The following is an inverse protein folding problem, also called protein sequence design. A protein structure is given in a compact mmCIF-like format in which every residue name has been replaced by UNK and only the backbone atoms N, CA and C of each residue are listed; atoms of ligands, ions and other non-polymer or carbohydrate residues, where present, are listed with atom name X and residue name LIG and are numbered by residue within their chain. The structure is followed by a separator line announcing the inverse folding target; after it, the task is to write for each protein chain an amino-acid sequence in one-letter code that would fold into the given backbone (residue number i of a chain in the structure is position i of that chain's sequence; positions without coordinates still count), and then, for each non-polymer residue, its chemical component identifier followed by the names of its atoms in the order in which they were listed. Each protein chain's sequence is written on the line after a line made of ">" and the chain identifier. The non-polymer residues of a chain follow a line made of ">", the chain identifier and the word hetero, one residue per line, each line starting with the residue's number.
data_IF_087734781053
#
_entry.id   IF_087734781053
#
_cell.length_a   1.000
_cell.length_b   1.000
_cell.length_c   1.000
_cell.angle_alpha   90.00
_cell.angle_beta   90.00
_cell.angle_gamma   90.00
#
_symmetry.space_group_name_H-M   'P 1'
#
loop_
_entity.id
_entity.type
_entity.pdbx_description
1 polymer ?
#
# COMPACT_ATOMS: atom_id res chain seq x y z
N UNK A 1 -1.24 -42.54 -27.52
CA UNK A 1 0.64 -42.46 -26.71
C UNK A 1 0.27 -41.06 -25.47
N UNK A 2 0.18 -41.54 -24.91
CA UNK A 2 -0.13 -41.09 -23.47
C UNK A 2 1.66 -41.26 -22.55
N UNK A 3 2.66 -40.19 -22.27
CA UNK A 3 3.58 -40.23 -21.96
C UNK A 3 3.45 -39.49 -20.44
N UNK A 4 4.00 -40.28 -19.56
CA UNK A 4 4.04 -40.31 -18.32
C UNK A 4 4.62 -39.01 -18.15
N UNK A 5 3.99 -37.95 -17.11
CA UNK A 5 5.00 -37.10 -16.12
C UNK A 5 5.07 -37.75 -14.77
N UNK A 6 6.25 -38.75 -14.86
CA UNK A 6 6.43 -38.51 -13.05
C UNK A 6 7.52 -37.80 -12.42
N UNK A 7 7.48 -37.69 -11.57
CA UNK A 7 7.89 -37.01 -10.22
C UNK A 7 9.10 -36.18 -10.18
N UNK A 8 8.80 -35.33 -9.40
CA UNK A 8 9.72 -34.16 -8.29
C UNK A 8 8.62 -33.98 -7.58
N UNK A 9 8.79 -35.17 -6.44
CA UNK A 9 8.83 -34.91 -5.10
C UNK A 9 10.12 -34.75 -4.38
N UNK A 10 10.19 -33.61 -4.29
CA UNK A 10 11.84 -33.39 -3.12
C UNK A 10 11.58 -31.94 -2.67
N UNK A 11 10.34 -32.28 -1.35
CA UNK A 11 10.99 -31.47 0.01
C UNK A 11 12.62 -31.41 -0.39
N UNK A 12 12.80 -29.95 0.08
CA UNK A 12 14.38 -29.43 0.47
C UNK A 12 14.59 -29.73 2.11
N UNK A 13 15.10 -30.64 1.98
CA UNK A 13 15.45 -31.09 3.93
C UNK A 13 16.02 -30.00 4.73
N UNK A 14 15.25 -29.96 5.74
CA UNK A 14 15.48 -28.72 7.24
C UNK A 14 17.45 -29.32 7.12
N UNK A 15 18.29 -28.86 6.78
CA UNK A 15 19.53 -28.91 7.31
C UNK A 15 20.35 -27.39 7.66
N UNK A 16 20.43 -27.21 8.56
CA UNK A 16 21.66 -25.90 9.25
C UNK A 16 20.35 -24.44 9.63
N UNK A 17 20.20 -24.96 10.66
CA UNK A 17 19.33 -23.55 11.61
C UNK A 17 20.50 -22.69 12.57
N UNK A 18 21.81 -23.12 12.25
CA UNK A 18 22.95 -22.12 12.93
C UNK A 18 22.82 -20.94 12.54
N UNK A 19 22.62 -20.01 11.57
CA UNK A 19 22.53 -19.00 11.26
C UNK A 19 21.39 -18.58 10.15
N UNK A 20 20.91 -17.36 10.41
CA UNK A 20 20.27 -16.58 9.69
C UNK A 20 20.53 -16.79 7.96
N UNK A 21 19.63 -17.18 7.62
CA UNK A 21 20.07 -17.28 6.25
C UNK A 21 20.52 -16.64 5.44
N UNK A 22 21.23 -16.64 4.51
CA UNK A 22 21.61 -15.94 3.62
C UNK A 22 20.58 -15.35 2.71
N UNK A 23 19.10 -15.59 2.76
CA UNK A 23 17.70 -15.18 2.76
C UNK A 23 17.45 -13.60 3.80
N UNK A 24 17.36 -14.59 4.87
CA UNK A 24 16.97 -13.52 6.15
C UNK A 24 17.64 -12.47 6.34
N UNK A 25 19.54 -12.12 5.94
CA UNK A 25 19.84 -11.45 5.78
C UNK A 25 19.79 -10.53 4.46
N UNK A 26 19.53 -11.36 3.82
CA UNK A 26 19.50 -10.06 2.23
C UNK A 26 18.17 -9.19 2.47
N UNK A 27 17.47 -10.10 3.30
CA UNK A 27 15.62 -9.53 3.52
C UNK A 27 16.03 -8.33 4.65
N UNK A 28 17.29 -8.21 5.39
CA UNK A 28 17.39 -7.54 6.08
C UNK A 28 18.25 -6.62 5.94
N UNK A 29 19.57 -6.72 4.98
CA UNK A 29 19.77 -5.62 4.30
C UNK A 29 19.48 -5.25 3.17
N UNK A 30 17.67 -5.47 2.52
CA UNK A 30 17.05 -4.72 1.37
C UNK A 30 15.96 -4.29 1.98
N UNK A 31 15.31 -4.12 3.50
CA UNK A 31 14.64 -3.70 4.17
C UNK A 31 15.34 -2.46 4.94
N UNK A 32 16.53 -2.36 4.99
CA UNK A 32 17.09 -1.14 6.10
C UNK A 32 17.04 -0.01 4.88
N UNK A 33 16.63 0.95 4.92
CA UNK A 33 17.10 1.96 3.81
C UNK A 33 18.50 2.03 3.92
N UNK A 34 19.21 2.40 2.43
CA UNK A 34 20.10 3.13 2.27
C UNK A 34 20.62 4.29 2.73
N UNK A 35 20.29 5.06 3.87
CA UNK A 35 20.83 6.26 4.28
C UNK A 35 21.55 6.00 5.38
N UNK A 36 22.29 5.19 5.57
CA UNK A 36 23.40 5.26 6.82
C UNK A 36 23.79 4.00 6.61
N UNK A 37 25.00 3.34 5.45
CA UNK A 37 25.48 1.95 5.55
C UNK A 37 26.49 1.33 7.27
N UNK A 38 26.43 2.79 7.53
CA UNK A 38 27.51 2.78 8.70
C UNK A 38 26.84 1.96 9.82
N UNK A 39 25.56 2.96 9.66
CA UNK A 39 24.48 2.48 10.88
C UNK A 39 24.22 1.46 10.81
N UNK A 40 24.05 0.20 10.05
CA UNK A 40 23.38 -1.28 9.12
C UNK A 40 24.70 -1.82 9.98
N UNK A 41 25.72 -1.45 9.71
CA UNK A 41 26.81 -2.74 9.80
C UNK A 41 27.36 -2.61 11.25
N UNK A 42 27.54 -1.68 11.74
CA UNK A 42 27.78 -1.53 13.30
C UNK A 42 26.64 -1.81 13.82
N UNK A 43 25.42 -2.39 13.72
CA UNK A 43 24.22 -2.50 14.54
C UNK A 43 24.13 -4.41 14.03
N UNK A 44 24.87 -4.95 12.43
CA UNK A 44 24.54 -6.09 12.32
C UNK A 44 25.77 -6.39 13.18
N UNK A 45 26.96 -6.43 13.38
CA UNK A 45 27.96 -5.85 14.59
C UNK A 45 27.73 -6.58 15.68
N UNK A 46 26.71 -5.43 16.35
CA UNK A 46 26.51 -5.33 17.56
C UNK A 46 25.67 -6.66 18.15
N UNK A 47 24.67 -6.79 16.61
CA UNK A 47 23.81 -7.92 17.23
C UNK A 47 24.35 -9.25 16.72
N UNK A 48 25.65 -9.39 16.38
CA UNK A 48 26.33 -10.48 15.92
C UNK A 48 27.18 -10.57 17.45
N UNK A 49 27.51 -9.55 17.95
CA UNK A 49 28.48 -9.62 19.40
C UNK A 49 27.08 -10.21 20.60
N UNK A 50 25.76 -9.64 20.68
CA UNK A 50 24.97 -10.00 21.18
C UNK A 50 24.72 -11.41 21.23
N UNK A 51 24.79 -12.11 19.83
CA UNK A 51 24.62 -13.77 19.71
C UNK A 51 25.85 -14.37 19.10
N UNK A 52 26.89 -14.87 20.03
CA UNK A 52 27.33 -15.15 19.62
C UNK A 52 26.63 -16.88 19.34
N UNK A 53 27.64 -17.09 17.95
CA UNK A 53 26.84 -18.24 16.68
C UNK A 53 26.78 -19.68 17.25
N UNK A 54 26.56 -19.77 18.86
CA UNK A 54 25.80 -20.80 19.63
C UNK A 54 24.47 -20.66 20.15
N UNK A 55 24.25 -19.39 20.48
CA UNK A 55 22.87 -18.96 20.84
C UNK A 55 21.61 -19.01 20.16
N UNK A 56 21.59 -18.90 18.91
CA UNK A 56 19.81 -18.99 18.46
C UNK A 56 19.52 -20.17 18.35
N UNK A 57 19.16 -21.07 19.29
CA UNK A 57 18.69 -22.25 19.46
C UNK A 57 17.09 -22.27 18.75
N UNK A 58 16.48 -21.49 18.78
CA UNK A 58 14.99 -21.65 18.76
C UNK A 58 14.16 -20.75 17.66
N UNK A 59 13.29 -20.89 17.02
CA UNK A 59 12.71 -20.11 16.32
C UNK A 59 11.99 -18.50 17.08
N UNK A 60 12.00 -18.79 18.43
CA UNK A 60 11.87 -17.45 18.86
C UNK A 60 12.55 -16.31 19.03
N UNK A 61 14.01 -17.37 19.25
CA UNK A 61 15.15 -16.19 19.12
C UNK A 61 15.07 -15.03 17.71
N UNK A 62 14.93 -15.98 17.58
CA UNK A 62 14.80 -15.67 15.51
C UNK A 62 13.78 -14.66 15.23
N UNK A 63 12.71 -14.80 16.02
CA UNK A 63 10.87 -14.34 16.48
C UNK A 63 11.32 -12.95 16.80
N UNK A 64 12.36 -13.06 18.16
CA UNK A 64 12.43 -11.65 19.17
C UNK A 64 13.78 -10.64 18.58
N UNK A 65 14.60 -11.23 17.85
CA UNK A 65 15.47 -10.40 16.93
C UNK A 65 14.90 -9.98 15.89
N UNK A 66 13.94 -10.70 15.25
CA UNK A 66 13.16 -9.81 14.24
C UNK A 66 11.83 -8.64 14.91
N UNK A 67 11.77 -8.77 15.62
CA UNK A 67 10.77 -7.75 16.71
C UNK A 67 11.50 -6.53 17.11
N UNK A 68 12.71 -6.79 17.76
CA UNK A 68 13.72 -5.78 18.12
C UNK A 68 14.32 -5.02 16.85
N UNK A 69 13.93 -5.57 15.86
CA UNK A 69 14.49 -4.73 14.16
C UNK A 69 13.25 -4.15 13.93
N UNK A 70 12.36 -4.48 14.09
CA UNK A 70 11.23 -4.07 13.35
C UNK A 70 10.94 -2.68 14.39
N UNK A 71 10.80 -2.30 15.40
CA UNK A 71 10.69 -1.56 15.95
C UNK A 71 11.92 -0.19 15.95
N UNK A 72 13.14 -0.79 15.79
CA UNK A 72 13.70 0.64 15.01
C UNK A 72 13.89 1.08 13.30
N UNK A 73 13.20 0.02 12.50
CA UNK A 73 13.02 0.65 11.24
C UNK A 73 11.82 1.00 10.97
N UNK A 74 11.74 2.24 10.04
CA UNK A 74 11.06 3.05 9.53
C UNK A 74 9.66 2.25 8.74
N UNK A 75 8.57 2.91 9.63
CA UNK A 75 6.81 1.93 8.98
C UNK A 75 6.89 1.82 7.66
N UNK A 76 7.77 2.39 6.65
CA UNK A 76 7.55 2.59 5.52
C UNK A 76 8.26 0.92 5.06
N UNK A 77 8.77 0.32 5.66
CA UNK A 77 9.98 -0.79 5.37
C UNK A 77 8.89 -1.62 6.19
N UNK A 78 8.31 -1.86 6.52
CA UNK A 78 7.31 -2.77 7.65
C UNK A 78 6.59 -3.89 6.30
N UNK A 79 6.20 -4.93 6.95
CA UNK A 79 4.79 -5.20 6.66
C UNK A 79 3.35 -4.41 6.83
N UNK A 80 2.75 -4.02 5.64
CA UNK A 80 1.55 -2.90 6.31
C UNK A 80 0.39 -3.83 7.55
N UNK A 81 -0.44 -3.32 8.16
CA UNK A 81 -1.22 -3.37 8.25
C UNK A 81 -2.32 -4.30 7.75
N UNK A 82 -2.90 -5.59 7.78
CA UNK A 82 -4.15 -6.16 7.30
C UNK A 82 -5.04 -4.61 6.81
N UNK A 83 -6.15 -5.15 5.62
CA UNK A 83 -6.84 -4.49 5.12
C UNK A 83 -7.45 -3.55 6.11
N UNK A 84 -8.50 -4.44 6.78
CA UNK A 84 -9.75 -4.25 7.69
C UNK A 84 -8.97 -3.14 8.46
N UNK A 85 -7.55 -3.51 9.13
CA UNK A 85 -6.68 -2.20 10.16
C UNK A 85 -6.54 -0.97 9.71
N UNK A 86 -5.73 -0.97 8.41
CA UNK A 86 -5.74 0.16 7.72
C UNK A 86 -7.17 0.77 6.80
N UNK A 87 -8.45 -0.32 6.62
CA UNK A 87 -9.68 0.82 6.47
C UNK A 87 -10.25 1.19 7.80
N UNK A 88 -9.72 0.75 8.98
CA UNK A 88 -10.41 0.94 10.42
C UNK A 88 -9.47 2.41 10.85
N UNK A 89 -7.87 2.47 10.63
CA UNK A 89 -6.90 3.58 11.54
C UNK A 89 -6.85 4.95 9.95
N UNK A 90 -7.55 4.01 8.95
CA UNK A 90 -7.71 5.71 7.72
C UNK A 90 -9.23 6.71 8.17
N UNK A 91 -10.15 5.31 8.34
CA UNK A 91 -11.54 6.40 8.55
C UNK A 91 -11.34 7.31 9.82
N UNK A 92 -10.75 6.68 10.95
CA UNK A 92 -10.43 7.29 12.34
C UNK A 92 -9.43 8.60 12.04
N UNK A 93 -8.40 8.38 11.29
CA UNK A 93 -7.38 9.55 10.73
C UNK A 93 -8.30 10.77 10.24
N UNK A 94 -9.23 10.30 9.56
CA UNK A 94 -10.17 11.14 8.68
C UNK A 94 -11.16 11.79 9.35
N UNK A 95 -11.36 11.50 10.37
CA UNK A 95 -12.45 12.18 11.24
C UNK A 95 -12.07 13.20 11.90
N UNK A 96 -10.16 13.17 12.45
CA UNK A 96 -9.88 14.01 13.24
C UNK A 96 -8.92 15.21 12.21
N UNK A 97 -9.11 15.34 10.70
CA UNK A 97 -8.69 15.91 9.80
C UNK A 97 -9.25 17.23 9.33
N UNK A 98 -8.83 18.10 9.95
CA UNK A 98 -8.97 19.60 9.59
C UNK A 98 -9.10 19.89 8.32
N UNK A 99 -11.03 20.31 7.90
CA UNK A 99 -11.07 20.79 6.75
C UNK A 99 -11.59 19.71 5.71
N UNK A 100 -11.54 18.47 6.34
CA UNK A 100 -12.25 17.37 5.49
C UNK A 100 -13.75 17.44 5.56
N UNK A 101 -14.46 17.59 7.40
CA UNK A 101 -15.78 17.54 6.84
C UNK A 101 -16.08 18.73 6.10
N UNK A 102 -17.06 18.00 5.45
CA UNK A 102 -18.30 18.84 4.46
C UNK A 102 -18.78 20.54 4.89
N UNK A 103 -18.99 20.32 5.66
CA UNK A 103 -19.21 22.02 6.81
C UNK A 103 -18.05 22.91 6.65
N UNK A 104 -16.65 21.86 6.55
CA UNK A 104 -15.69 22.71 6.75
C UNK A 104 -15.11 23.09 5.09
N UNK A 105 -15.72 21.82 4.28
CA UNK A 105 -14.58 21.77 3.27
C UNK A 105 -15.43 22.95 1.88
N UNK A 106 -16.13 22.98 2.50
CA UNK A 106 -17.19 23.89 0.98
C UNK A 106 -16.93 24.99 1.36
N UNK A 107 -16.62 25.75 2.63
CA UNK A 107 -16.11 26.93 3.28
C UNK A 107 -14.48 27.26 2.33
N UNK A 108 -13.83 26.03 1.62
CA UNK A 108 -12.54 26.12 1.39
C UNK A 108 -12.34 27.12 -0.19
N UNK A 109 -11.21 27.43 0.09
CA UNK A 109 -10.51 27.75 -1.31
C UNK A 109 -10.24 26.11 -2.19
N UNK A 110 -9.97 26.24 -3.42
CA UNK A 110 -9.51 25.33 -4.20
C UNK A 110 -8.39 24.71 -3.83
N UNK A 111 -7.16 26.01 -3.60
CA UNK A 111 -5.93 25.37 -3.54
C UNK A 111 -5.91 25.23 -1.84
N UNK A 112 -6.88 25.56 -0.94
CA UNK A 112 -6.50 24.75 0.38
C UNK A 112 -7.30 23.17 0.27
N UNK A 113 -8.39 23.01 -0.02
CA UNK A 113 -8.81 21.70 -0.71
C UNK A 113 -7.95 20.73 -1.23
N UNK A 114 -6.92 21.41 -2.03
CA UNK A 114 -5.81 20.37 -2.44
C UNK A 114 -4.44 20.15 -1.19
N UNK A 115 -4.64 21.01 -0.73
CA UNK A 115 -3.60 20.66 0.59
C UNK A 115 -3.91 19.98 1.16
N UNK A 116 -5.65 20.07 1.74
CA UNK A 116 -6.33 19.29 2.43
C UNK A 116 -6.60 17.53 1.98
N UNK A 117 -5.83 17.50 0.55
CA UNK A 117 -5.86 16.05 0.18
C UNK A 117 -5.05 15.29 0.11
N UNK A 118 -4.09 16.62 -0.09
CA UNK A 118 -2.34 16.52 0.27
C UNK A 118 -2.05 15.92 2.01
N UNK A 119 -3.00 15.76 2.83
CA UNK A 119 -2.57 15.66 3.94
C UNK A 119 -2.87 14.66 4.14
N UNK A 120 -4.10 14.27 3.18
CA UNK A 120 -5.25 12.87 3.71
C UNK A 120 -4.18 12.06 3.14
N UNK A 121 -3.74 11.97 1.57
CA UNK A 121 -3.00 11.16 0.66
C UNK A 121 -1.34 10.81 1.91
N UNK A 122 -0.73 11.63 2.86
CA UNK A 122 0.41 11.58 3.06
C UNK A 122 0.48 10.76 4.21
N UNK A 123 -0.72 10.25 5.35
CA UNK A 123 -1.78 9.96 6.10
C UNK A 123 -2.07 8.52 5.56
N UNK A 124 -2.59 8.54 4.38
CA UNK A 124 -3.35 7.12 3.95
C UNK A 124 -1.55 6.10 3.25
N UNK A 125 -0.75 6.58 3.18
CA UNK A 125 0.46 5.92 2.79
C UNK A 125 1.71 5.64 3.74
N UNK A 126 1.18 6.60 5.49
CA UNK A 126 1.51 6.25 6.34
C UNK A 126 1.61 4.79 6.82
N UNK A 127 -0.04 5.03 6.79
CA UNK A 127 -0.81 3.81 7.01
C UNK A 127 -0.36 2.42 6.50
N UNK A 128 -0.87 2.71 5.30
CA UNK A 128 -0.08 1.39 4.25
C UNK A 128 1.34 1.14 3.61
N UNK A 129 2.04 1.89 4.79
CA UNK A 129 3.42 1.11 4.86
C UNK A 129 4.51 1.96 3.25
N UNK A 130 4.05 2.45 2.17
CA UNK A 130 4.35 3.46 1.08
C UNK A 130 4.76 4.08 0.89
N UNK A 131 5.58 5.11 0.07
CA UNK A 131 5.89 6.68 0.07
C UNK A 131 4.51 6.99 -0.46
N UNK A 132 4.32 8.29 -0.08
CA UNK A 132 3.21 9.56 -0.47
C UNK A 132 3.15 9.64 -2.09
N UNK A 133 2.58 9.85 -2.55
CA UNK A 133 2.14 10.69 -3.99
C UNK A 133 1.91 12.05 -3.52
N UNK A 134 2.33 12.31 -4.35
CA UNK A 134 1.75 14.26 -5.14
C UNK A 134 0.54 14.17 -5.67
N UNK A 135 -0.05 14.98 -4.68
CA UNK A 135 -1.64 15.13 -5.16
C UNK A 135 -1.62 16.17 -5.98
N UNK A 136 -2.41 15.78 -7.60
CA UNK A 136 -2.83 17.04 -8.37
C UNK A 136 -4.17 17.31 -8.70
N UNK A 137 -4.37 18.13 -9.45
CA UNK A 137 -5.29 18.31 -10.41
C UNK A 137 -5.81 18.81 -11.58
N UNK A 138 -6.10 18.40 -12.43
CA UNK A 138 -6.76 19.46 -13.88
C UNK A 138 -8.04 19.23 -14.75
N UNK A 139 -8.65 19.28 -15.09
CA UNK A 139 -9.91 19.09 -15.50
C UNK A 139 -9.60 18.05 -16.52
N UNK A 140 -10.48 16.72 -16.02
CA UNK A 140 -10.61 15.79 -17.07
C UNK A 140 -11.77 15.56 -17.78
N UNK A 141 -12.40 16.66 -17.81
CA UNK A 141 -14.04 16.19 -18.61
C UNK A 141 -14.79 15.19 -17.53
N UNK A 142 -16.16 15.20 -18.49
CA UNK A 142 -17.18 14.33 -17.81
C UNK A 142 -17.13 13.46 -17.42
N UNK A 143 -17.23 12.40 -16.57
CA UNK A 143 -17.54 10.87 -16.13
C UNK A 143 -15.66 10.43 -16.04
N UNK A 144 -14.99 11.41 -15.53
CA UNK A 144 -13.33 10.92 -15.23
C UNK A 144 -13.30 11.72 -13.93
N UNK A 145 -13.17 10.97 -13.05
CA UNK A 145 -12.84 11.51 -11.60
C UNK A 145 -11.18 11.77 -11.20
N UNK A 146 -10.37 10.61 -12.04
CA UNK A 146 -8.82 10.78 -11.06
C UNK A 146 -8.26 9.54 -11.96
N UNK A 147 -6.95 9.67 -11.77
CA UNK A 147 -6.00 8.56 -11.85
C UNK A 147 -4.91 8.75 -11.48
N UNK A 148 -4.00 7.61 -10.91
CA UNK A 148 -2.82 7.66 -10.66
C UNK A 148 -1.54 7.53 -11.65
N UNK A 149 -0.59 7.78 -11.96
CA UNK A 149 0.54 7.57 -12.60
C UNK A 149 1.73 7.26 -12.21
N UNK A 150 2.16 5.94 -12.56
CA UNK A 150 3.74 4.92 -11.40
C UNK A 150 4.28 6.00 -11.56
N UNK A 151 4.85 6.21 -12.58
CA UNK A 151 6.40 6.58 -12.85
C UNK A 151 6.37 7.86 -12.69
N UNK A 152 5.17 8.62 -11.59
CA UNK A 152 5.56 9.99 -11.40
C UNK A 152 5.70 10.11 -9.60
N UNK A 153 5.11 8.91 -9.14
CA UNK A 153 4.11 8.94 -8.34
C UNK A 153 3.61 10.00 -8.14
N UNK A 154 2.27 10.21 -8.92
CA UNK A 154 1.24 11.19 -8.44
C UNK A 154 -0.07 10.83 -8.70
N UNK A 155 -1.27 11.64 -8.44
CA UNK A 155 -2.45 11.28 -8.02
C UNK A 155 -3.03 12.40 -8.81
N UNK A 156 -3.85 12.21 -9.54
CA UNK A 156 -4.75 13.27 -10.36
C UNK A 156 -5.95 13.35 -9.73
N UNK A 157 -6.55 14.03 -9.46
CA UNK A 157 -8.93 14.59 -9.03
C UNK A 157 -8.60 15.61 -10.51
N UNK A 158 -10.09 15.37 -10.40
CA UNK A 158 -10.72 16.19 -11.16
C UNK A 158 -10.65 17.48 -10.51
N UNK A 159 -9.95 18.54 -11.28
CA UNK A 159 -10.67 20.23 -10.70
C UNK A 159 -11.72 20.03 -11.11
N UNK A 160 -12.96 20.12 -11.96
CA UNK A 160 -14.51 20.61 -11.91
C UNK A 160 -14.72 20.16 -10.66
N UNK A 161 -14.54 18.98 -10.07
CA UNK A 161 -15.07 17.98 -8.96
C UNK A 161 -14.90 18.60 -7.78
N UNK A 162 -13.05 18.78 -7.29
CA UNK A 162 -12.97 19.66 -6.44
C UNK A 162 -13.46 20.70 -6.41
N UNK A 163 -13.72 21.45 -7.32
CA UNK A 163 -14.14 23.22 -7.03
C UNK A 163 -15.43 23.37 -6.90
N UNK A 164 -16.42 22.14 -6.98
CA UNK A 164 -17.51 21.68 -6.48
C UNK A 164 -17.80 21.93 -5.06
N UNK A 165 -19.01 22.54 -4.94
CA UNK A 165 -19.82 22.78 -2.96
C UNK A 165 -21.10 21.63 -3.42
N UNK A 166 -20.98 20.92 -4.04
CA UNK A 166 -22.24 19.54 -4.01
C UNK A 166 -21.03 18.35 -3.02
N UNK A 167 -22.17 18.32 -2.23
CA UNK A 167 -22.08 17.09 -1.01
C UNK A 167 -21.54 16.01 -1.82
N UNK A 168 -21.98 15.19 -3.22
CA UNK A 168 -22.03 14.35 -4.19
C UNK A 168 -20.47 14.49 -4.41
N UNK A 169 -19.67 15.65 -5.04
CA UNK A 169 -18.51 15.58 -5.85
C UNK A 169 -17.73 16.10 -4.63
N UNK A 170 -17.72 16.32 -3.71
CA UNK A 170 -16.67 16.47 -2.37
C UNK A 170 -16.61 14.35 -2.37
N UNK A 171 -17.83 13.83 -2.11
CA UNK A 171 -17.59 12.71 -2.01
C UNK A 171 -16.68 11.83 -2.79
N UNK A 172 -17.27 12.37 -3.88
CA UNK A 172 -16.77 11.19 -5.00
C UNK A 172 -14.68 11.74 -5.26
N UNK A 173 -14.84 13.09 -4.85
CA UNK A 173 -13.43 13.74 -4.71
C UNK A 173 -12.61 12.75 -3.82
N UNK A 174 -13.20 12.65 -2.16
CA UNK A 174 -12.81 11.59 -1.30
C UNK A 174 -12.44 9.98 -1.91
N UNK A 175 -13.42 9.60 -2.28
CA UNK A 175 -13.12 8.41 -3.03
C UNK A 175 -12.20 8.39 -4.31
N UNK A 176 -12.21 8.98 -4.91
CA UNK A 176 -10.91 8.94 -5.87
C UNK A 176 -10.04 9.46 -5.55
N UNK A 177 -9.50 9.96 -4.50
CA UNK A 177 -8.11 9.84 -3.76
C UNK A 177 -7.62 8.65 -3.42
N UNK A 178 -8.57 8.32 -2.09
CA UNK A 178 -8.38 6.44 -1.69
C UNK A 178 -8.27 5.72 -2.85
N UNK A 179 -9.23 5.64 -3.83
CA UNK A 179 -9.15 4.58 -5.26
C UNK A 179 -8.01 4.44 -5.94
N UNK A 180 -6.93 5.48 -6.14
CA UNK A 180 -6.23 5.74 -7.04
C UNK A 180 -5.33 6.07 -5.68
N UNK A 181 -5.10 6.15 -4.85
CA UNK A 181 -4.17 5.54 -3.77
C UNK A 181 -3.91 4.08 -3.24
N UNK A 182 -5.04 3.96 -4.10
CA UNK A 182 -4.78 1.92 -3.68
C UNK A 182 -4.33 1.53 -5.04
N UNK A 183 -3.80 2.14 -5.83
CA UNK A 183 -3.67 2.08 -7.07
C UNK A 183 -1.96 2.27 -7.22
N UNK A 184 -1.76 3.24 -6.17
CA UNK A 184 -0.49 3.57 -5.49
C UNK A 184 0.51 2.53 -5.13
N UNK A 185 -0.51 1.84 -3.89
CA UNK A 185 -0.03 0.71 -3.30
C UNK A 185 -0.11 -0.77 -3.70
N UNK A 186 -0.94 -0.82 -4.80
CA UNK A 186 -0.77 -2.04 -5.41
C UNK A 186 0.81 -1.63 -6.34
N UNK A 187 1.17 -0.77 -7.18
CA UNK A 187 2.13 -0.71 -7.86
C UNK A 187 3.36 -0.48 -6.83
N UNK A 188 3.75 0.06 -5.69
CA UNK A 188 4.15 -0.20 -4.90
C UNK A 188 4.96 -1.68 -4.43
N UNK A 189 3.49 -2.55 -4.12
CA UNK A 189 3.63 -3.64 -3.85
C UNK A 189 4.32 -4.38 -5.09
N UNK A 190 4.05 -3.99 -6.06
CA UNK A 190 4.49 -4.99 -7.25
C UNK A 190 5.54 -4.73 -8.13
N UNK A 191 6.21 -3.54 -8.40
CA UNK A 191 7.62 -3.09 -8.78
C UNK A 191 8.50 -2.41 -7.65
N UNK A 192 8.21 -1.94 -6.59
CA UNK A 192 9.18 -1.48 -5.68
C UNK A 192 9.51 -2.77 -4.50
N UNK A 193 7.79 -2.78 -3.70
CA UNK A 193 8.51 -3.99 -2.32
C UNK A 193 7.12 -4.13 -1.91
N UNK A 194 7.28 -5.72 -1.89
CA UNK A 194 6.00 -6.23 -1.71
C UNK A 194 5.79 -5.69 0.20
N UNK A 195 5.07 -4.92 0.41
CA UNK A 195 4.78 -4.94 2.20
C UNK A 195 3.26 -5.41 2.66
N UNK A 196 2.50 -5.67 1.45
CA UNK A 196 0.98 -6.46 1.66
C UNK A 196 1.14 -7.74 2.25
N UNK A 197 0.17 -8.17 3.68
CA UNK A 197 0.38 -9.15 4.40
C UNK A 197 -0.52 -10.18 3.77
N UNK A 198 -0.48 -10.25 2.63
CA UNK A 198 -1.44 -11.60 2.09
C UNK A 198 -0.81 -11.80 0.47
N UNK A 199 0.21 -12.20 0.24
CA UNK A 199 0.98 -12.30 -1.05
C UNK A 199 -0.17 -12.67 -2.04
N UNK A 200 -1.15 -13.67 -1.67
CA UNK A 200 -2.01 -13.75 -2.60
C UNK A 200 -2.83 -12.88 -3.55
N UNK A 201 -2.70 -11.55 -2.90
CA UNK A 201 -3.79 -10.60 -3.13
C UNK A 201 -2.70 -10.19 -4.33
N UNK A 202 -1.32 -9.89 -3.92
CA UNK A 202 -0.24 -8.98 -4.58
C UNK A 202 -0.13 -10.03 -5.98
N UNK A 203 0.10 -11.57 -5.94
CA UNK A 203 -0.22 -12.36 -7.05
C UNK A 203 -1.37 -12.03 -8.11
N UNK A 204 -2.54 -12.07 -7.36
CA UNK A 204 -3.80 -11.77 -8.10
C UNK A 204 -3.32 -10.24 -9.56
N UNK A 205 -3.14 -9.27 -7.84
CA UNK A 205 -3.03 -8.18 -9.09
C UNK A 205 -1.81 -8.08 -10.09
N UNK A 206 -0.66 -8.71 -10.03
CA UNK A 206 0.45 -8.53 -10.90
C UNK A 206 0.00 -9.62 -12.10
N UNK A 207 -1.12 -10.57 -11.88
CA UNK A 207 -1.67 -11.32 -12.75
C UNK A 207 -2.29 -10.50 -13.84
N UNK A 208 -3.62 -9.81 -13.31
CA UNK A 208 -4.07 -8.85 -14.21
C UNK A 208 -3.35 -7.58 -14.62
N UNK A 209 -2.50 -7.30 -14.12
CA UNK A 209 -1.50 -5.93 -14.52
C UNK A 209 -0.62 -6.88 -15.89
N UNK A 210 0.19 -7.74 -15.41
CA UNK A 210 1.37 -8.01 -16.70
C UNK A 210 1.29 -9.08 -17.31
N UNK A 211 -0.19 -9.74 -17.53
CA UNK A 211 -0.64 -10.94 -18.17
C UNK A 211 -1.75 -10.62 -19.21
N UNK A 212 -1.79 -9.08 -19.94
CA UNK A 212 -2.68 -8.74 -20.67
C UNK A 212 -3.98 -8.60 -20.72
N UNK A 213 -4.49 -8.80 -19.22
CA UNK A 213 -5.96 -8.88 -18.36
C UNK A 213 -5.98 -7.62 -18.35
N UNK A 214 -5.62 -6.57 -18.24
CA UNK A 214 -6.20 -5.50 -18.04
C UNK A 214 -7.03 -5.03 -18.90
N UNK A 215 -8.53 -4.98 -18.37
CA UNK A 215 -9.75 -4.47 -19.22
C UNK A 215 -9.76 -3.44 -19.36
N UNK A 216 -9.48 -2.56 -20.59
CA UNK A 216 -10.04 -1.20 -19.95
C UNK A 216 -11.57 -0.94 -20.60
N UNK A 217 -12.08 0.17 -20.04
CA UNK A 217 -13.83 0.58 -20.86
C UNK A 217 -14.11 0.19 -21.80
N UNK A 218 -13.49 0.84 -23.22
CA UNK A 218 -13.55 1.23 -24.15
C UNK A 218 -13.74 0.09 -24.65
N UNK A 219 -12.93 -1.04 -24.74
CA UNK A 219 -13.05 -2.74 -25.09
C UNK A 219 -13.58 -3.58 -24.55
N UNK A 220 -13.80 -3.14 -23.44
CA UNK A 220 -14.78 -4.60 -22.63
C UNK A 220 -15.66 -3.73 -22.02
N UNK A 221 -16.06 -2.81 -21.60
CA UNK A 221 -17.25 -2.51 -21.22
C UNK A 221 -16.85 -2.21 -19.56
N UNK A 222 -17.72 -1.13 -18.94
CA UNK A 222 -17.41 -0.74 -17.45
C UNK A 222 -17.69 -1.66 -16.61
N UNK A 223 -18.44 -2.43 -16.56
CA UNK A 223 -18.47 -4.20 -15.72
C UNK A 223 -17.33 -4.85 -15.70
N UNK A 224 -16.61 -5.26 -16.77
CA UNK A 224 -15.76 -6.05 -16.47
C UNK A 224 -14.44 -5.60 -16.20
N UNK A 225 -14.07 -3.98 -16.58
CA UNK A 225 -13.23 -3.10 -16.12
C UNK A 225 -13.36 -2.98 -14.81
N UNK A 226 -14.59 -2.76 -13.69
CA UNK A 226 -14.71 -2.76 -13.05
C UNK A 226 -14.41 -4.01 -11.44
N UNK A 227 -15.04 -5.12 -12.31
CA UNK A 227 -14.55 -6.21 -11.81
C UNK A 227 -13.41 -7.09 -11.48
N UNK A 228 -12.17 -6.73 -12.57
CA UNK A 228 -10.94 -6.81 -12.48
C UNK A 228 -10.14 -6.79 -11.05
N UNK A 229 -9.54 -7.84 -10.90
CA UNK A 229 -8.68 -7.82 -9.64
C UNK A 229 -7.46 -6.16 -9.20
N UNK A 230 -7.74 -5.71 -9.71
CA UNK A 230 -6.79 -4.67 -9.24
C UNK A 230 -7.56 -3.40 -9.00
N UNK A 231 -9.08 -3.13 -9.90
CA UNK A 231 -9.99 -2.52 -9.48
C UNK A 231 -10.94 -2.45 -8.48
N UNK A 232 -11.38 -3.99 -8.01
CA UNK A 232 -12.75 -4.40 -7.04
C UNK A 232 -11.81 -3.50 -6.11
N UNK A 233 -10.34 -4.19 -6.12
CA UNK A 233 -9.68 -4.26 -4.61
C UNK A 233 -9.35 -2.56 -4.40
N UNK A 234 -9.53 -1.94 -5.51
CA UNK A 234 -9.52 -0.69 -5.00
C UNK A 234 -10.69 0.35 -4.88
N UNK A 235 -11.59 -0.15 -5.13
CA UNK A 235 -13.30 0.05 -5.14
C UNK A 235 -13.70 -0.70 -3.91
N UNK A 236 -13.23 -1.47 -3.73
CA UNK A 236 -13.86 -1.78 -1.94
C UNK A 236 -13.00 -1.42 -1.33
N UNK A 237 -12.38 -0.98 -1.30
CA UNK A 237 -11.12 -0.63 -0.10
C UNK A 237 -11.66 1.25 0.31
N UNK A 238 -11.90 1.59 -0.88
CA UNK A 238 -12.55 3.34 -0.86
C UNK A 238 -13.81 3.22 -0.48
N UNK A 239 -14.81 2.37 -1.13
CA UNK A 239 -15.92 2.35 -0.38
C UNK A 239 -16.09 1.77 0.93
N UNK A 240 -15.24 0.84 1.64
CA UNK A 240 -15.56 0.73 2.99
C UNK A 240 -14.53 1.61 3.93
N UNK A 241 -13.96 2.25 3.71
CA UNK A 241 -13.09 3.69 4.67
C UNK A 241 -14.22 4.37 4.33
N UNK A 242 -14.62 4.77 3.00
CA UNK A 242 -15.64 6.09 3.41
C UNK A 242 -17.07 5.80 3.71
N UNK A 243 -17.87 4.73 3.97
CA UNK A 243 -18.38 4.30 4.88
C UNK A 243 -18.25 4.29 6.11
N UNK A 244 -17.04 3.74 6.77
CA UNK A 244 -17.08 3.63 8.30
C UNK A 244 -16.66 5.30 8.47
N UNK A 245 -15.80 5.93 7.75
CA UNK A 245 -15.87 7.68 7.68
C UNK A 245 -17.59 8.63 7.92
N UNK A 246 -17.86 8.14 7.41
CA UNK A 246 -19.34 8.95 7.18
C UNK A 246 -20.32 8.23 8.32
N UNK A 247 -19.95 6.94 8.65
CA UNK A 247 -20.80 6.62 9.78
C UNK A 247 -20.48 7.34 11.10
N UNK A 248 -19.04 7.32 10.98
CA UNK A 248 -18.24 8.04 12.11
C UNK A 248 -18.65 9.38 12.62
N UNK A 249 -18.92 10.25 11.81
CA UNK A 249 -19.24 11.53 11.62
C UNK A 249 -20.84 11.99 11.76
N UNK A 250 -21.34 10.28 11.23
CA UNK A 250 -23.30 11.29 10.79
C UNK A 250 -23.75 11.38 12.68
#
# INVERSE_FOLDING_TARGET
>A
MLEDYEGLSGSPGLENHDRLSDYQLSYIEEVLPLHNDNLLAERIDELNGYFPPKAIDSDKDVAMLIESVKEEISPLYLEAPQDGIQIEEISDMMTCMEGLEFSEWKELSYEERIEVLQKVEFKIAEIAHRPPCHVSSKSLGDGHYGYYTPGSSSLFVNSDVISSNSYRDYKETLDTLIHEGRHAYQDYNLNEREVHPRSGDVSNWKLNEKHYEYQDVAHYGFKAYALQPVEADARAFAEDILKNYFNKIA
#
